data_IF_778483082739
#
_entry.id   IF_778483082739
#
_cell.length_a   1.000
_cell.length_b   1.000
_cell.length_c   1.000
_cell.angle_alpha   90.00
_cell.angle_beta   90.00
_cell.angle_gamma   90.00
#
_symmetry.space_group_name_H-M   'P 1'
#
loop_
_entity.id
_entity.type
_entity.pdbx_description
1 polymer ?
#
# COMPACT_ATOMS: atom_id res chain seq x y z
N UNK A 1 -25.15 -18.19 -6.20
CA UNK A 1 -24.35 -18.97 -5.70
C UNK A 1 -23.92 -17.87 -4.35
N UNK A 2 -23.90 -19.39 -3.15
CA UNK A 2 -23.89 -19.48 -1.98
C UNK A 2 -22.07 -19.70 -2.06
N UNK A 3 -21.25 -18.44 -1.41
CA UNK A 3 -19.66 -18.79 -1.58
C UNK A 3 -19.42 -18.55 0.25
N UNK A 4 -18.40 -19.55 0.61
CA UNK A 4 -17.64 -18.87 1.86
C UNK A 4 -16.28 -18.28 1.69
N UNK A 5 -16.12 -17.90 2.56
CA UNK A 5 -14.67 -17.06 2.69
C UNK A 5 -13.52 -18.06 3.26
N UNK A 6 -12.33 -17.97 2.87
CA UNK A 6 -11.35 -18.27 3.53
C UNK A 6 -9.61 -18.05 2.83
N UNK A 7 -8.94 -17.72 3.66
CA UNK A 7 -7.54 -17.71 4.02
C UNK A 7 -6.72 -18.86 3.67
N UNK A 8 -6.11 -18.68 2.27
CA UNK A 8 -5.03 -19.98 1.84
C UNK A 8 -4.09 -19.81 1.35
N UNK A 9 -2.70 -20.25 1.84
CA UNK A 9 -1.34 -20.04 1.60
C UNK A 9 -0.51 -20.45 0.43
N UNK A 10 -1.74 -21.39 -0.28
CA UNK A 10 -1.49 -22.01 -1.40
C UNK A 10 -2.45 -22.43 -2.39
N UNK A 11 -2.15 -22.69 -4.19
CA UNK A 11 -3.81 -22.85 -4.28
C UNK A 11 -4.75 -23.84 -4.19
N UNK A 12 -5.74 -24.35 -3.54
CA UNK A 12 -6.59 -25.61 -3.82
C UNK A 12 -6.89 -25.74 -5.29
N UNK A 13 -6.91 -27.54 -4.86
CA UNK A 13 -7.37 -28.23 -6.48
C UNK A 13 -8.94 -27.94 -7.24
N UNK A 14 -9.55 -27.39 -5.86
CA UNK A 14 -10.74 -27.26 -6.51
C UNK A 14 -11.07 -25.84 -7.17
N UNK A 15 -11.98 -25.45 -8.40
CA UNK A 15 -11.90 -24.45 -8.51
C UNK A 15 -12.95 -23.20 -7.43
N UNK A 16 -12.33 -21.99 -7.38
CA UNK A 16 -12.22 -20.75 -6.35
C UNK A 16 -12.34 -20.00 -7.02
N UNK A 17 -12.75 -18.43 -6.60
CA UNK A 17 -13.04 -17.28 -6.97
C UNK A 17 -11.84 -16.89 -5.93
N UNK A 18 -10.67 -16.31 -6.77
CA UNK A 18 -9.55 -16.19 -5.96
C UNK A 18 -9.54 -14.22 -5.68
N UNK A 19 -9.50 -13.43 -5.17
CA UNK A 19 -9.23 -12.03 -5.19
C UNK A 19 -8.44 -11.37 -4.14
N UNK A 20 -7.38 -10.33 -5.05
CA UNK A 20 -6.61 -9.80 -4.26
C UNK A 20 -5.20 -10.84 -4.66
N UNK A 21 -4.53 -11.37 -5.12
CA UNK A 21 -3.50 -11.83 -5.04
C UNK A 21 -3.49 -12.75 -6.45
N UNK A 22 -2.31 -13.38 -6.56
CA UNK A 22 -2.12 -13.80 -8.09
C UNK A 22 -0.79 -15.29 -7.55
N UNK A 23 -1.51 -16.38 -7.03
CA UNK A 23 -1.35 -17.46 -6.60
C UNK A 23 -1.55 -19.07 -7.57
N UNK A 24 -2.27 -18.64 -8.53
CA UNK A 24 -2.59 -19.90 -9.34
C UNK A 24 -3.52 -20.95 -9.15
N UNK A 25 -4.42 -20.40 -8.56
CA UNK A 25 -5.87 -20.79 -8.11
C UNK A 25 -7.05 -21.39 -9.67
N UNK A 26 -7.05 -22.65 -9.52
CA UNK A 26 -7.93 -22.88 -10.47
C UNK A 26 -9.51 -22.55 -10.41
N UNK A 27 -10.47 -21.58 -11.56
CA UNK A 27 -11.32 -20.65 -11.22
C UNK A 27 -11.06 -19.47 -11.71
N UNK A 28 -12.07 -18.25 -11.08
CA UNK A 28 -11.52 -17.37 -10.92
C UNK A 28 -10.95 -16.25 -10.69
N UNK A 29 -10.20 -15.29 -11.08
CA UNK A 29 -8.68 -14.38 -10.29
C UNK A 29 -9.69 -13.23 -10.50
N UNK A 30 -9.87 -12.51 -9.57
CA UNK A 30 -10.10 -10.65 -9.53
C UNK A 30 -9.25 -10.38 -8.50
N UNK A 31 -7.96 -9.93 -9.48
CA UNK A 31 -6.67 -9.12 -8.92
C UNK A 31 -5.93 -8.16 -10.08
N UNK A 32 -5.72 -7.29 -9.92
CA UNK A 32 -4.21 -6.57 -9.95
C UNK A 32 -2.71 -6.61 -10.13
N UNK A 33 -2.47 -8.06 -9.07
CA UNK A 33 -1.10 -8.21 -8.52
C UNK A 33 -0.46 -9.01 -9.89
N UNK A 34 0.48 -8.44 -10.17
CA UNK A 34 1.69 -9.04 -10.97
C UNK A 34 1.80 -10.85 -11.17
N UNK A 35 0.97 -10.94 -12.63
CA UNK A 35 0.92 -12.18 -13.54
C UNK A 35 -0.19 -12.75 -13.13
N UNK A 36 -1.37 -11.83 -12.66
CA UNK A 36 -3.03 -12.34 -12.51
C UNK A 36 -3.19 -12.83 -13.66
N UNK A 37 -4.73 -13.49 -13.53
CA UNK A 37 -5.42 -14.16 -14.96
C UNK A 37 -6.62 -13.67 -14.95
N UNK A 38 -7.01 -12.15 -14.52
CA UNK A 38 -8.19 -11.54 -14.39
C UNK A 38 -8.92 -11.50 -15.82
N UNK A 39 -9.99 -11.79 -16.01
CA UNK A 39 -10.52 -11.36 -17.50
C UNK A 39 -10.27 -10.10 -18.03
N UNK A 40 -10.11 -9.86 -19.09
CA UNK A 40 -9.86 -8.44 -19.60
C UNK A 40 -11.10 -7.70 -19.31
N UNK A 41 -12.51 -7.75 -19.68
CA UNK A 41 -13.63 -7.51 -18.98
C UNK A 41 -13.88 -6.93 -17.60
N UNK A 42 -12.92 -7.62 -17.29
CA UNK A 42 -13.25 -7.72 -14.92
C UNK A 42 -12.03 -6.87 -14.89
N UNK A 43 -10.95 -6.59 -15.61
CA UNK A 43 -9.66 -5.97 -15.04
C UNK A 43 -10.06 -4.44 -14.28
N UNK A 44 -9.32 -3.93 -13.43
CA UNK A 44 -9.26 -2.72 -12.45
C UNK A 44 -7.61 -2.39 -12.52
N UNK A 45 -7.50 -1.23 -11.54
CA UNK A 45 -6.40 -0.69 -11.31
C UNK A 45 -6.11 -1.16 -9.58
N UNK A 46 -7.44 -2.06 -9.13
CA UNK A 46 -7.41 -2.60 -8.04
C UNK A 46 -8.54 -3.78 -7.56
N UNK A 47 -8.07 -4.78 -6.85
CA UNK A 47 -8.18 -5.73 -7.00
C UNK A 47 -10.20 -5.56 -6.08
N UNK A 48 -10.47 -4.93 -5.50
CA UNK A 48 -11.96 -4.79 -5.32
C UNK A 48 -12.75 -3.92 -6.69
N UNK A 49 -11.84 -3.04 -7.37
CA UNK A 49 -12.48 -2.77 -8.66
C UNK A 49 -12.79 -3.99 -9.26
N UNK A 50 -11.53 -4.90 -9.67
CA UNK A 50 -12.31 -6.53 -10.42
C UNK A 50 -13.31 -7.10 -9.76
N UNK A 51 -13.33 -7.35 -8.67
CA UNK A 51 -14.17 -7.87 -8.01
C UNK A 51 -15.55 -6.90 -7.51
N UNK A 52 -15.67 -5.56 -8.09
CA UNK A 52 -17.05 -4.53 -8.59
C UNK A 52 -17.46 -4.84 -9.73
N UNK A 53 -16.33 -4.96 -10.74
CA UNK A 53 -16.83 -5.41 -12.19
C UNK A 53 -17.32 -6.83 -12.15
N UNK A 54 -17.12 -7.74 -11.37
CA UNK A 54 -18.00 -8.74 -11.28
C UNK A 54 -19.23 -9.13 -10.75
N UNK A 55 -19.00 -8.37 -9.38
CA UNK A 55 -20.73 -8.10 -8.90
C UNK A 55 -21.57 -7.48 -10.06
N UNK A 56 -21.35 -6.67 -10.62
CA UNK A 56 -22.13 -6.08 -11.41
C UNK A 56 -22.60 -6.91 -12.68
N UNK A 57 -22.14 -7.74 -12.79
CA UNK A 57 -22.63 -9.12 -13.62
C UNK A 57 -23.68 -9.36 -13.19
N UNK A 58 -24.79 -9.83 -14.00
CA UNK A 58 -26.14 -10.71 -13.53
C UNK A 58 -25.83 -12.27 -13.17
N UNK A 59 -26.89 -12.46 -12.28
CA UNK A 59 -26.68 -13.96 -11.34
C UNK A 59 -26.05 -14.68 -12.41
N UNK A 60 -26.72 -14.79 -13.48
CA UNK A 60 -26.64 -16.58 -14.21
C UNK A 60 -24.95 -16.43 -15.10
N UNK A 61 -24.91 -15.08 -14.82
CA UNK A 61 -23.00 -14.99 -15.88
C UNK A 61 -22.31 -14.89 -14.46
N UNK A 62 -22.57 -14.11 -13.09
CA UNK A 62 -21.99 -14.60 -12.04
C UNK A 62 -21.37 -16.50 -12.08
N UNK A 63 -22.48 -16.98 -11.97
CA UNK A 63 -22.22 -18.27 -11.57
C UNK A 63 -21.63 -19.28 -12.64
N UNK A 64 -22.09 -18.54 -13.65
CA UNK A 64 -20.89 -19.43 -15.26
C UNK A 64 -19.68 -19.10 -14.94
N UNK A 65 -19.10 -17.81 -14.91
CA UNK A 65 -17.57 -16.94 -14.42
C UNK A 65 -17.16 -17.88 -13.47
N UNK A 66 -17.74 -18.04 -11.94
CA UNK A 66 -17.23 -19.18 -10.85
C UNK A 66 -16.98 -20.26 -11.12
N UNK A 67 -17.57 -21.08 -12.17
CA UNK A 67 -17.04 -22.47 -12.58
C UNK A 67 -17.52 -23.22 -12.12
N UNK A 68 -18.48 -23.03 -10.91
CA UNK A 68 -18.83 -23.99 -9.98
C UNK A 68 -18.05 -23.46 -8.36
N UNK A 69 -17.11 -22.63 -8.17
CA UNK A 69 -16.29 -22.04 -7.27
C UNK A 69 -17.17 -21.86 -6.36
N UNK A 70 -16.87 -22.84 -4.75
CA UNK A 70 -17.35 -22.61 -3.33
C UNK A 70 -17.08 -21.96 -2.36
N UNK A 71 -15.87 -21.43 -2.88
CA UNK A 71 -15.00 -20.51 -2.07
C UNK A 71 -14.57 -19.11 -3.00
N UNK A 72 -14.77 -18.09 -1.87
CA UNK A 72 -14.02 -17.00 -2.40
C UNK A 72 -12.47 -17.03 -1.63
N UNK A 73 -11.46 -16.44 -1.93
CA UNK A 73 -10.41 -17.06 -1.20
C UNK A 73 -9.30 -15.68 -1.52
N UNK A 74 -8.58 -15.05 -0.07
CA UNK A 74 -7.41 -14.61 -0.33
C UNK A 74 -6.05 -15.45 0.15
N UNK A 75 -5.09 -15.00 -0.34
CA UNK A 75 -3.73 -15.64 -0.17
C UNK A 75 -2.68 -14.85 1.24
N UNK A 76 -3.37 -13.35 1.54
CA UNK A 76 -3.17 -12.56 2.72
C UNK A 76 -4.41 -11.60 3.34
N UNK A 77 -3.76 -11.00 4.30
CA UNK A 77 -4.62 -9.77 4.83
C UNK A 77 -4.35 -8.59 5.19
N UNK A 78 -5.22 -7.64 4.28
CA UNK A 78 -5.03 -6.23 3.99
C UNK A 78 -6.55 -5.46 3.36
N UNK A 79 -6.43 -4.69 3.54
CA UNK A 79 -7.79 -3.64 3.05
C UNK A 79 -7.99 -3.87 1.80
N UNK A 80 -7.62 -3.54 0.39
CA UNK A 80 -8.01 -4.60 -0.99
C UNK A 80 -8.70 -5.79 -1.07
N UNK A 81 -8.04 -6.81 0.10
CA UNK A 81 -8.41 -7.98 0.09
C UNK A 81 -9.78 -8.16 0.88
N UNK A 82 -10.07 -7.44 1.51
CA UNK A 82 -11.47 -6.92 2.65
C UNK A 82 -12.14 -6.30 1.98
N UNK A 83 -12.42 -5.40 0.83
CA UNK A 83 -13.11 -5.09 0.20
C UNK A 83 -13.67 -5.95 -1.12
N UNK A 84 -12.60 -6.32 -1.82
CA UNK A 84 -12.97 -7.60 -3.18
C UNK A 84 -13.23 -8.59 -2.23
N UNK A 85 -13.09 -9.52 -1.46
CA UNK A 85 -13.85 -10.20 -0.88
C UNK A 85 -15.43 -9.65 -0.13
N UNK A 86 -15.61 -8.90 0.10
CA UNK A 86 -16.99 -8.40 0.44
C UNK A 86 -17.94 -7.76 -1.33
N UNK A 87 -17.08 -7.41 -1.81
CA UNK A 87 -17.97 -7.32 -3.18
C UNK A 87 -18.03 -8.51 -3.87
N UNK A 88 -17.62 -9.49 -3.38
CA UNK A 88 -17.97 -10.86 -4.09
C UNK A 88 -19.23 -11.61 -3.40
N UNK A 89 -18.88 -11.75 -1.92
CA UNK A 89 -19.56 -12.15 -0.95
C UNK A 89 -21.32 -12.02 -0.87
N UNK A 90 -21.31 -10.21 -1.06
CA UNK A 90 -22.01 -9.55 -0.83
C UNK A 90 -22.32 -8.00 -1.90
N UNK A 91 -22.75 -8.77 -3.40
CA UNK A 91 -22.58 -7.98 -4.58
C UNK A 91 -23.59 -6.81 -4.32
N UNK A 92 -24.90 -6.74 -4.26
CA UNK A 92 -26.08 -5.69 -4.19
C UNK A 92 -25.41 -4.49 -3.20
N UNK A 93 -24.75 -5.34 -1.67
CA UNK A 93 -24.55 -4.49 -0.96
C UNK A 93 -23.17 -3.36 -1.19
N UNK A 94 -22.47 -4.50 -2.14
CA UNK A 94 -21.16 -3.58 -2.33
C UNK A 94 -21.24 -2.13 -3.77
N UNK A 95 -21.87 -3.28 -4.51
CA UNK A 95 -22.52 -1.92 -5.63
C UNK A 95 -22.92 -0.68 -5.19
N UNK A 96 -24.37 -0.87 -4.17
CA UNK A 96 -24.43 0.24 -3.10
C UNK A 96 -23.39 0.90 -2.70
N UNK A 97 -22.23 0.79 -2.08
CA UNK A 97 -21.08 1.44 -1.46
C UNK A 97 -19.99 1.80 -2.70
N UNK A 98 -19.58 1.57 -3.32
CA UNK A 98 -18.97 1.35 -4.77
C UNK A 98 -17.78 2.36 -4.06
N UNK A 99 -18.29 4.00 -4.54
CA UNK A 99 -17.17 4.76 -4.39
C UNK A 99 -16.22 4.45 -2.88
N UNK A 100 -16.82 4.57 -2.23
CA UNK A 100 -16.56 4.25 -0.94
C UNK A 100 -15.77 3.09 -0.42
N UNK A 101 -15.56 1.83 -1.02
CA UNK A 101 -15.33 1.11 -1.15
C UNK A 101 -13.83 1.00 -2.12
N UNK A 102 -14.33 1.92 -3.22
CA UNK A 102 -12.99 1.32 -4.03
C UNK A 102 -11.78 2.78 -3.28
N UNK A 103 -12.01 3.80 -2.36
CA UNK A 103 -11.72 4.70 -1.97
C UNK A 103 -10.64 4.32 -0.80
N UNK A 104 -11.33 3.11 -0.25
CA UNK A 104 -10.69 2.47 0.94
C UNK A 104 -9.82 1.59 0.19
N UNK A 105 -10.14 0.80 -1.05
CA UNK A 105 -9.03 -0.09 -1.14
C UNK A 105 -7.74 0.73 -1.83
N UNK A 106 -7.92 2.43 -2.45
CA UNK A 106 -6.94 2.94 -2.76
C UNK A 106 -5.85 3.31 -1.59
N UNK A 107 -6.56 3.44 -0.64
CA UNK A 107 -6.19 3.56 1.04
C UNK A 107 -5.01 2.56 1.06
N UNK A 108 -5.39 1.32 1.18
CA UNK A 108 -4.65 0.36 1.61
C UNK A 108 -3.80 -0.01 0.57
N UNK A 109 -4.28 0.03 -0.75
CA UNK A 109 -3.04 -0.24 -1.55
C UNK A 109 -1.66 0.64 -1.78
N UNK A 110 -2.28 1.68 -2.10
CA UNK A 110 -1.51 2.66 -2.60
C UNK A 110 -1.07 4.00 -2.04
N UNK A 111 -1.37 3.79 -0.48
CA UNK A 111 -1.19 4.87 0.46
C UNK A 111 -2.16 6.60 -0.25
N UNK A 112 -3.35 6.28 -0.94
CA UNK A 112 -3.73 7.37 -1.29
C UNK A 112 -4.69 7.83 0.07
N UNK A 113 -4.99 9.18 -0.29
CA UNK A 113 -5.44 9.48 0.93
C UNK A 113 -6.76 10.02 0.54
N UNK A 114 -7.58 9.76 -0.32
CA UNK A 114 -9.35 10.09 -0.79
C UNK A 114 -10.16 10.59 -0.23
N UNK A 115 -10.31 10.19 0.89
CA UNK A 115 -10.87 11.04 2.68
C UNK A 115 -10.40 10.54 3.73
N UNK A 116 -10.42 11.22 4.68
CA UNK A 116 -10.00 10.96 6.70
C UNK A 116 -10.97 9.41 6.69
N UNK A 117 -11.93 9.22 5.58
CA UNK A 117 -12.90 8.09 6.15
C UNK A 117 -11.96 6.73 5.40
N UNK A 118 -11.55 6.97 4.26
CA UNK A 118 -10.76 5.71 4.02
C UNK A 118 -9.15 5.31 4.81
N UNK A 119 -8.89 6.78 5.29
CA UNK A 119 -7.77 6.12 5.65
C UNK A 119 -7.52 5.73 7.46
N UNK A 120 -8.98 6.32 8.24
CA UNK A 120 -9.35 5.79 9.47
C UNK A 120 -9.45 3.94 9.45
N UNK A 121 -10.37 3.85 7.82
CA UNK A 121 -10.78 2.54 7.87
C UNK A 121 -9.99 1.48 7.33
N UNK A 122 -8.54 2.24 6.36
CA UNK A 122 -7.38 1.68 6.18
C UNK A 122 -6.99 1.34 7.98
N UNK A 123 -6.40 2.08 8.64
CA UNK A 123 -6.33 1.90 9.78
C UNK A 123 -6.52 0.67 10.50
N UNK A 124 -8.35 0.92 10.77
CA UNK A 124 -8.56 0.18 11.55
C UNK A 124 -8.71 -1.31 11.03
N UNK A 125 -8.94 -1.59 9.45
CA UNK A 125 -8.26 -2.95 9.01
C UNK A 125 -7.14 -3.86 9.60
N UNK A 126 -6.26 -2.56 9.05
CA UNK A 126 -4.50 -2.84 9.17
C UNK A 126 -4.50 -3.63 10.62
N UNK A 127 -4.71 -2.85 11.67
CA UNK A 127 -4.68 -2.56 13.06
C UNK A 127 -5.58 -4.11 13.80
N UNK A 128 -6.33 -4.09 13.27
CA UNK A 128 -6.97 -5.48 13.14
C UNK A 128 -6.31 -6.97 13.18
N UNK A 129 -5.78 -6.59 12.55
CA UNK A 129 -4.78 -8.06 11.73
C UNK A 129 -3.58 -7.86 12.96
N UNK A 130 -3.09 -6.79 13.85
CA UNK A 130 -2.06 -6.58 14.89
C UNK A 130 -2.16 -7.57 15.97
N UNK A 131 -1.22 -8.45 16.51
CA UNK A 131 -1.18 -9.12 17.79
C UNK A 131 -1.39 -7.99 19.03
N UNK A 132 -0.75 -7.00 19.02
CA UNK A 132 -1.03 -6.21 20.20
C UNK A 132 -2.05 -5.36 20.09
N UNK A 133 -2.75 -4.75 19.26
CA UNK A 133 -4.09 -3.83 18.84
C UNK A 133 -5.29 -4.22 18.79
N UNK A 134 -5.25 -5.66 18.09
CA UNK A 134 -6.34 -6.42 17.79
C UNK A 134 -7.39 -6.43 18.74
N UNK A 135 -8.93 -6.30 18.60
CA UNK A 135 -9.62 -6.63 19.26
C UNK A 135 -9.75 -8.36 19.78
N UNK A 136 -9.10 -9.17 18.69
CA UNK A 136 -8.76 -10.49 18.93
C UNK A 136 -7.61 -11.33 19.60
N UNK A 137 -6.72 -10.12 20.38
CA UNK A 137 -5.79 -10.37 20.89
C UNK A 137 -5.04 -11.19 21.77
N UNK A 138 -6.18 -11.76 22.42
CA UNK A 138 -6.24 -12.71 23.47
C UNK A 138 -6.30 -14.08 22.86
N UNK A 139 -6.85 -14.27 21.58
CA UNK A 139 -7.08 -15.42 20.88
C UNK A 139 -6.16 -15.44 19.72
N UNK A 140 -5.62 -14.78 19.05
CA UNK A 140 -4.66 -14.53 18.58
C UNK A 140 -3.13 -15.63 19.09
N UNK A 141 -2.59 -15.77 20.17
CA UNK A 141 -1.44 -16.83 20.11
C UNK A 141 -1.89 -18.14 19.80
N UNK A 142 -3.57 -18.37 19.75
CA UNK A 142 -4.02 -20.09 19.68
C UNK A 142 -3.56 -20.02 18.54
N UNK A 143 -4.33 -19.07 17.31
CA UNK A 143 -4.49 -19.45 15.83
C UNK A 143 -3.32 -19.26 14.84
N UNK A 144 -3.46 -19.71 13.66
CA UNK A 144 -2.78 -19.84 12.73
C UNK A 144 -2.93 -18.76 12.14
N UNK A 145 -1.60 -18.07 11.35
CA UNK A 145 -2.00 -16.81 10.47
C UNK A 145 -3.17 -16.80 9.58
N UNK A 146 -3.50 -17.77 9.14
CA UNK A 146 -4.72 -18.36 8.00
C UNK A 146 -6.51 -18.35 8.54
N UNK A 147 -5.88 -18.86 10.45
CA UNK A 147 -7.40 -18.52 11.20
C UNK A 147 -7.36 -17.09 11.41
N UNK A 148 -6.56 -16.53 11.85
CA UNK A 148 -6.68 -15.18 12.49
C UNK A 148 -7.00 -14.44 11.09
N UNK A 149 -6.80 -14.34 9.82
CA UNK A 149 -7.03 -13.62 8.78
C UNK A 149 -8.84 -14.16 8.53
N UNK A 150 -8.91 -14.94 8.37
CA UNK A 150 -10.32 -15.43 8.04
C UNK A 150 -11.08 -14.90 9.42
N UNK A 151 -10.98 -14.82 10.59
CA UNK A 151 -11.46 -14.13 11.63
C UNK A 151 -11.57 -12.64 11.56
N UNK A 152 -10.42 -11.69 10.97
CA UNK A 152 -10.17 -10.67 11.13
C UNK A 152 -11.17 -10.01 9.51
N UNK A 153 -11.06 -10.59 8.60
CA UNK A 153 -11.80 -10.68 7.61
C UNK A 153 -13.52 -10.88 7.58
N UNK A 154 -13.65 -11.65 8.62
CA UNK A 154 -15.04 -12.12 8.96
C UNK A 154 -15.50 -10.98 10.37
N UNK A 155 -15.01 -10.49 10.55
CA UNK A 155 -15.33 -9.14 11.80
C UNK A 155 -15.51 -7.44 11.08
N UNK A 156 -14.31 -7.84 9.80
CA UNK A 156 -14.54 -6.40 8.92
C UNK A 156 -15.74 -6.65 8.00
N UNK A 157 -15.83 -7.90 7.52
CA UNK A 157 -17.25 -7.88 6.52
C UNK A 157 -18.74 -7.48 7.51
N UNK A 158 -18.53 -8.25 8.98
CA UNK A 158 -20.03 -7.83 9.63
C UNK A 158 -20.02 -6.10 9.93
N UNK A 159 -19.09 -5.48 9.64
CA UNK A 159 -19.13 -4.20 10.44
C UNK A 159 -19.04 -3.03 9.41
N UNK A 160 -18.23 -3.77 7.79
CA UNK A 160 -18.20 -2.75 6.83
C UNK A 160 -19.31 -2.12 6.82
N UNK A 161 -20.52 -2.27 6.45
CA UNK A 161 -21.91 -1.42 5.97
C UNK A 161 -21.88 -0.38 6.93
N UNK A 162 -21.77 -0.21 8.10
CA UNK A 162 -21.70 0.42 9.55
C UNK A 162 -20.65 1.74 9.24
N UNK A 163 -19.46 0.92 8.82
CA UNK A 163 -18.08 1.49 8.61
C UNK A 163 -17.83 2.68 7.90
N UNK A 164 -18.00 2.24 6.38
CA UNK A 164 -18.88 3.01 5.00
C UNK A 164 -19.47 3.98 5.15
N UNK A 165 -20.20 3.97 6.37
CA UNK A 165 -21.72 5.17 6.36
C UNK A 165 -21.18 5.53 7.52
N UNK A 166 -19.76 5.86 7.69
CA UNK A 166 -19.38 6.53 8.83
C UNK A 166 -19.56 6.30 10.51
N UNK A 167 -20.06 5.11 10.89
CA UNK A 167 -20.30 4.75 12.11
C UNK A 167 -18.70 3.43 12.60
N UNK A 168 -17.83 4.77 13.34
CA UNK A 168 -16.64 4.14 13.48
C UNK A 168 -16.68 3.86 15.25
N UNK A 169 -17.46 4.15 15.81
CA UNK A 169 -17.48 3.85 16.96
C UNK A 169 -17.10 3.03 17.35
N UNK A 170 -17.55 1.69 17.49
CA UNK A 170 -16.76 0.45 17.63
C UNK A 170 -15.31 0.36 17.60
N UNK A 171 -14.58 0.79 16.36
CA UNK A 171 -13.18 0.79 16.03
C UNK A 171 -12.47 1.69 16.22
N UNK A 172 -12.81 2.77 17.34
CA UNK A 172 -12.14 4.03 17.73
C UNK A 172 -10.48 3.41 17.85
N UNK A 173 -10.31 2.55 18.92
CA UNK A 173 -9.25 2.14 18.88
C UNK A 173 -8.39 2.16 18.39
N UNK A 174 -8.97 1.57 16.89
CA UNK A 174 -8.32 0.91 15.72
C UNK A 174 -7.72 2.02 14.80
N UNK A 175 -7.80 3.22 14.74
CA UNK A 175 -7.82 4.05 13.66
C UNK A 175 -7.33 5.55 14.31
N UNK A 176 -8.01 5.75 15.80
CA UNK A 176 -7.68 7.57 16.22
C UNK A 176 -6.25 7.97 15.78
N UNK A 177 -5.25 7.14 16.54
CA UNK A 177 -3.78 7.58 16.45
C UNK A 177 -3.23 7.53 15.38
N UNK A 178 -3.46 6.88 14.28
CA UNK A 178 -3.17 6.60 12.78
C UNK A 178 -3.90 7.96 11.76
N UNK A 179 -5.16 8.31 12.79
CA UNK A 179 -5.72 9.46 11.98
C UNK A 179 -5.28 10.71 12.06
N UNK A 180 -5.02 10.86 13.44
CA UNK A 180 -4.28 12.26 14.15
C UNK A 180 -2.94 12.26 13.51
N UNK A 181 -2.01 11.21 13.84
CA UNK A 181 -0.77 11.34 13.15
C UNK A 181 -0.86 11.74 11.33
N UNK A 182 -1.87 11.29 11.10
CA UNK A 182 -1.90 11.72 8.95
C UNK A 182 -2.28 12.73 9.34
N UNK A 183 -3.34 13.45 10.07
CA UNK A 183 -3.31 14.31 9.86
C UNK A 183 -2.31 15.78 10.22
N UNK A 184 -1.54 15.37 11.65
CA UNK A 184 -0.53 16.33 12.00
C UNK A 184 0.81 16.05 10.54
N UNK A 185 0.89 15.01 9.89
CA UNK A 185 1.65 14.70 9.15
C UNK A 185 1.11 15.10 7.64
N UNK A 186 -0.13 15.47 6.99
CA UNK A 186 -0.88 16.88 5.96
C UNK A 186 -0.44 18.55 6.37
N UNK A 187 -0.68 18.50 7.61
CA UNK A 187 -0.34 19.91 7.95
C UNK A 187 1.60 20.18 7.57
N UNK A 188 2.32 18.96 7.74
CA UNK A 188 3.78 19.17 7.74
C UNK A 188 3.70 19.24 6.31
N UNK A 189 3.54 18.45 5.55
CA UNK A 189 3.98 18.21 3.60
C UNK A 189 3.05 19.54 3.26
N UNK A 190 1.78 19.78 3.85
CA UNK A 190 1.29 20.91 3.10
C UNK A 190 2.31 22.82 3.35
N UNK A 191 3.10 22.24 4.59
CA UNK A 191 4.07 23.39 4.31
C UNK A 191 5.71 23.20 3.78
N UNK A 192 5.37 22.02 3.20
CA UNK A 192 6.69 21.78 2.23
C UNK A 192 6.94 22.44 0.93
N UNK A 193 8.25 23.02 0.66
CA UNK A 193 8.50 23.27 -0.55
C UNK A 193 8.69 22.19 -1.76
N UNK A 194 7.55 22.10 -2.96
CA UNK A 194 7.57 21.14 -3.72
C UNK A 194 7.69 21.43 -5.37
N UNK A 195 8.29 20.06 -5.90
CA UNK A 195 9.14 20.04 -7.24
C UNK A 195 8.63 19.15 -7.66
N UNK A 196 7.85 19.54 -8.79
CA UNK A 196 7.73 17.86 -9.77
C UNK A 196 8.53 17.52 -10.80
N UNK A 197 8.51 16.29 -10.87
CA UNK A 197 9.44 16.39 -11.92
C UNK A 197 8.80 14.57 -12.68
N UNK A 198 7.89 15.22 -13.96
CA UNK A 198 7.22 14.28 -14.37
C UNK A 198 7.82 13.25 -15.36
N UNK A 199 8.91 13.59 -15.97
CA UNK A 199 9.47 12.69 -16.88
C UNK A 199 10.11 11.70 -16.08
N UNK A 200 10.24 11.50 -15.24
CA UNK A 200 10.28 10.30 -14.00
C UNK A 200 9.28 10.39 -12.73
N UNK A 201 8.16 10.91 -12.67
CA UNK A 201 7.17 10.32 -12.03
C UNK A 201 7.65 10.48 -10.40
N UNK A 202 8.34 11.58 -10.45
CA UNK A 202 8.68 11.93 -9.17
C UNK A 202 8.29 13.20 -8.31
N UNK A 203 7.96 13.17 -7.38
CA UNK A 203 7.97 14.68 -6.53
C UNK A 203 8.84 15.25 -5.58
N UNK A 204 9.51 15.59 -5.19
CA UNK A 204 10.43 16.37 -4.30
C UNK A 204 9.99 17.22 -3.23
N UNK A 205 9.79 16.87 -2.01
CA UNK A 205 8.98 17.73 -1.08
C UNK A 205 10.58 17.99 -0.10
N UNK A 206 10.32 19.16 0.18
CA UNK A 206 11.71 19.43 1.21
C UNK A 206 10.79 20.89 2.28
N UNK A 207 11.08 19.65 3.53
CA UNK A 207 10.19 20.93 4.33
C UNK A 207 11.93 21.47 5.35
N UNK A 208 11.34 22.76 5.51
CA UNK A 208 12.69 23.77 6.02
C UNK A 208 12.38 23.99 7.39
N UNK A 209 11.70 23.31 8.06
CA UNK A 209 11.34 22.95 9.54
C UNK A 209 12.35 21.62 10.16
N UNK A 210 12.78 21.80 11.37
CA UNK A 210 13.47 20.57 11.78
C UNK A 210 12.13 19.65 11.91
N UNK A 211 12.24 18.31 12.21
CA UNK A 211 12.02 17.23 12.47
C UNK A 211 12.09 16.66 13.62
N UNK A 212 11.66 16.06 15.00
CA UNK A 212 11.86 15.20 15.83
C UNK A 212 12.02 13.86 15.37
N UNK A 213 12.65 13.07 15.86
CA UNK A 213 12.89 11.55 15.52
C UNK A 213 11.45 10.98 15.58
N UNK A 214 11.49 10.13 14.76
CA UNK A 214 9.97 9.42 14.11
C UNK A 214 8.82 10.28 13.89
N UNK A 215 8.81 11.78 13.54
CA UNK A 215 7.67 12.70 13.47
C UNK A 215 7.85 12.90 11.59
N UNK A 216 8.50 11.76 10.66
CA UNK A 216 8.43 11.80 9.13
C UNK A 216 6.96 11.85 8.72
N UNK A 217 7.09 12.39 8.10
CA UNK A 217 5.33 12.24 7.21
C UNK A 217 5.12 10.79 6.98
N UNK A 218 4.09 10.28 7.32
CA UNK A 218 3.79 8.99 6.66
C UNK A 218 3.49 9.10 5.58
N UNK A 219 3.24 7.54 4.63
CA UNK A 219 3.03 7.55 3.55
C UNK A 219 2.23 7.71 2.65
N UNK A 220 0.50 7.67 3.76
CA UNK A 220 -0.67 8.15 3.15
C UNK A 220 -0.67 9.74 2.88
N UNK A 221 0.34 10.47 4.01
CA UNK A 221 0.58 12.19 3.71
C UNK A 221 1.25 12.28 2.51
N UNK A 222 2.41 11.75 2.26
CA UNK A 222 3.15 11.80 1.07
C UNK A 222 2.38 11.24 -0.51
N UNK A 223 1.75 10.52 -0.57
CA UNK A 223 1.32 10.35 -1.07
C UNK A 223 -0.30 10.75 -1.57
N UNK A 224 -1.05 11.00 -0.72
CA UNK A 224 -2.20 12.04 -0.80
C UNK A 224 -1.77 13.41 -1.43
N UNK A 225 -0.34 13.77 -0.86
CA UNK A 225 -0.11 15.16 -1.60
C UNK A 225 0.39 15.18 -2.73
N UNK A 226 0.26 14.43 -3.81
CA UNK A 226 0.28 14.07 -5.18
C UNK A 226 0.18 12.71 -6.15
N UNK A 227 0.23 13.07 -7.35
CA UNK A 227 0.20 11.86 -7.84
C UNK A 227 1.02 10.95 -8.87
N UNK A 228 2.08 11.23 -8.17
CA UNK A 228 2.86 10.82 -8.81
C UNK A 228 3.64 9.50 -7.69
N UNK A 229 4.33 8.43 -8.85
CA UNK A 229 4.52 7.15 -8.06
C UNK A 229 5.81 7.21 -7.13
N UNK A 230 6.41 8.44 -7.13
CA UNK A 230 7.84 8.41 -6.24
C UNK A 230 7.37 9.73 -5.71
N UNK A 231 7.91 10.10 -4.34
CA UNK A 231 8.41 11.12 -3.39
C UNK A 231 9.15 10.89 -2.62
N UNK A 232 10.46 11.68 -2.99
CA UNK A 232 11.67 12.35 -2.13
C UNK A 232 10.93 13.41 -1.53
N UNK A 233 11.56 12.61 -0.26
CA UNK A 233 11.09 13.73 0.94
C UNK A 233 12.69 14.14 2.02
N UNK A 234 12.72 15.62 2.22
CA UNK A 234 13.97 15.86 2.59
C UNK A 234 13.35 16.60 3.47
N UNK A 235 14.43 16.62 4.80
CA UNK A 235 14.12 17.57 6.08
C UNK A 235 14.98 17.79 6.87
N UNK A 236 15.34 18.93 7.92
CA UNK A 236 16.58 19.41 8.75
C UNK A 236 16.47 18.53 9.83
N UNK A 237 17.58 17.78 10.43
CA UNK A 237 17.33 16.97 11.49
C UNK A 237 19.05 17.70 12.06
N UNK A 238 19.33 17.42 13.61
CA UNK A 238 20.67 18.16 14.37
C UNK A 238 21.82 17.27 13.24
N UNK A 239 22.87 18.53 12.99
CA UNK A 239 23.56 17.47 11.74
C UNK A 239 23.72 17.79 10.13
N UNK A 240 22.69 17.56 10.03
CA UNK A 240 22.32 17.61 8.28
C UNK A 240 20.76 17.41 8.02
N UNK A 241 20.58 16.56 6.92
CA UNK A 241 19.70 16.38 6.42
C UNK A 241 19.35 15.31 6.56
N UNK A 242 17.77 15.00 7.13
CA UNK A 242 17.06 13.12 6.45
C UNK A 242 16.79 13.70 5.29
N UNK A 243 16.97 12.26 4.77
CA UNK A 243 16.16 11.88 3.21
C UNK A 243 15.59 11.00 3.29
N UNK A 244 14.87 10.56 2.31
CA UNK A 244 13.61 9.13 1.97
C UNK A 244 13.09 9.39 0.66
N UNK A 245 13.53 8.24 0.23
CA UNK A 245 12.61 8.06 -1.47
C UNK A 245 11.68 6.71 -1.06
N UNK A 246 10.70 7.03 -1.38
CA UNK A 246 9.73 6.11 -1.56
C UNK A 246 8.85 5.92 -2.64
N UNK A 247 8.72 4.72 -3.10
CA UNK A 247 8.01 4.36 -4.58
C UNK A 247 7.08 3.42 -4.19
N UNK A 248 6.20 4.30 -4.89
CA UNK A 248 4.67 3.66 -5.16
C UNK A 248 4.52 2.41 -5.28
N UNK A 249 3.23 1.60 -4.42
CA UNK A 249 3.31 -0.10 -5.27
C UNK A 249 2.30 -0.22 -6.81
N UNK A 250 2.06 1.45 -7.00
CA UNK A 250 1.15 1.78 -8.36
C UNK A 250 2.32 1.07 -9.32
N UNK A 251 3.79 1.20 -9.18
CA UNK A 251 4.95 0.82 -10.40
C UNK A 251 5.01 -0.33 -10.19
N UNK A 252 4.38 -1.20 -9.16
CA UNK A 252 4.48 -2.61 -9.06
C UNK A 252 3.79 -4.01 -9.54
N UNK A 253 2.20 -2.85 -9.51
CA UNK A 253 1.24 -3.98 -9.82
C UNK A 253 0.94 -3.77 -11.79
N UNK A 254 0.20 -4.98 -12.20
CA UNK A 254 -0.36 -5.06 -13.37
C UNK A 254 -1.56 -4.00 -13.60
N UNK A 255 -0.96 -2.34 -13.76
CA UNK A 255 -2.32 -1.89 -14.21
C UNK A 255 -2.91 -1.49 -15.40
N UNK A 256 -4.41 -1.92 -15.72
CA UNK A 256 -4.95 -1.68 -16.65
C UNK A 256 -4.81 -0.54 -17.53
N UNK A 257 -4.02 -0.08 -18.95
CA UNK A 257 -4.36 0.90 -19.46
C UNK A 257 -2.68 2.30 -18.79
N UNK A 258 -2.09 1.69 -17.91
CA UNK A 258 -0.83 2.49 -17.70
C UNK A 258 0.44 1.75 -17.61
N UNK A 259 1.22 2.15 -18.88
CA UNK A 259 2.39 1.44 -19.06
C UNK A 259 3.38 1.66 -17.94
N UNK A 260 3.92 0.74 -16.67
CA UNK A 260 4.65 0.48 -15.71
C UNK A 260 5.45 1.22 -15.75
N UNK A 261 6.27 2.16 -15.43
CA UNK A 261 7.38 3.01 -15.43
C UNK A 261 8.57 2.19 -14.95
N UNK A 262 9.94 1.82 -15.75
CA UNK A 262 10.51 1.08 -15.50
C UNK A 262 11.09 1.79 -13.47
N UNK A 263 11.55 0.79 -12.78
CA UNK A 263 12.04 1.61 -11.90
C UNK A 263 13.53 1.91 -11.43
N UNK A 264 14.40 2.42 -10.98
CA UNK A 264 15.79 2.81 -10.97
C UNK A 264 16.17 1.49 -9.91
N UNK A 265 17.55 1.18 -10.02
CA UNK A 265 18.20 0.35 -9.12
C UNK A 265 18.86 1.34 -8.10
N UNK A 266 17.53 0.72 -6.87
CA UNK A 266 18.03 1.55 -5.61
C UNK A 266 19.49 0.89 -5.01
N UNK A 267 19.62 0.22 -4.97
CA UNK A 267 20.75 -0.75 -3.88
C UNK A 267 22.19 0.31 -5.04
N UNK A 268 21.71 0.56 -6.31
CA UNK A 268 22.80 0.93 -7.11
C UNK A 268 23.28 2.63 -6.74
N UNK A 269 22.25 3.12 -6.74
CA UNK A 269 21.44 4.65 -6.20
C UNK A 269 21.92 4.77 -4.68
N UNK A 270 21.83 3.84 -3.31
CA UNK A 270 22.24 3.52 -2.53
C UNK A 270 23.79 3.91 -2.44
N UNK A 271 24.63 2.95 -3.28
CA UNK A 271 26.04 2.97 -3.33
C UNK A 271 26.73 4.12 -3.84
N UNK A 272 26.00 4.70 -5.08
CA UNK A 272 26.40 6.03 -5.49
C UNK A 272 26.54 7.36 -4.34
N UNK A 273 25.24 7.47 -3.10
CA UNK A 273 24.72 8.45 -2.66
C UNK A 273 26.09 8.31 -1.34
N UNK A 274 26.45 6.68 -1.12
CA UNK A 274 26.95 6.66 0.37
C UNK A 274 28.73 7.25 -0.10
N UNK A 275 29.08 7.37 -1.22
CA UNK A 275 30.72 7.54 -2.21
C UNK A 275 30.60 9.41 -2.02
N UNK A 276 29.33 10.25 -2.42
CA UNK A 276 28.72 11.00 -1.74
C UNK A 276 29.10 11.80 -0.99
N UNK A 277 28.54 10.74 0.13
CA UNK A 277 28.57 11.52 1.60
C UNK A 277 29.23 11.18 2.87
N UNK A 278 29.58 12.73 3.29
CA UNK A 278 30.77 12.56 4.25
C UNK A 278 30.52 11.73 5.39
N UNK A 279 29.47 11.41 5.56
CA UNK A 279 28.74 10.70 6.81
C UNK A 279 28.39 9.48 6.81
N UNK A 280 28.95 8.54 5.71
CA UNK A 280 28.56 7.32 5.28
C UNK A 280 29.50 6.42 6.51
N UNK A 281 29.02 5.58 6.89
CA UNK A 281 30.27 4.54 7.78
C UNK A 281 30.16 4.80 9.25
N UNK A 282 29.87 6.31 9.40
CA UNK A 282 29.80 6.90 10.73
C UNK A 282 28.86 6.15 11.62
N UNK A 283 28.79 6.24 12.92
CA UNK A 283 28.38 5.42 13.61
C UNK A 283 27.46 4.14 13.20
N UNK A 284 27.81 3.45 12.12
CA UNK A 284 26.71 2.77 11.43
C UNK A 284 25.81 3.17 10.33
N UNK A 285 25.84 4.42 10.35
CA UNK A 285 24.47 4.85 9.24
C UNK A 285 25.30 4.88 7.98
N UNK A 286 24.25 4.67 6.71
CA UNK A 286 24.31 4.76 5.75
C UNK A 286 23.52 4.87 4.97
N UNK A 287 23.44 4.99 3.30
CA UNK A 287 22.54 4.81 2.44
C UNK A 287 22.13 3.08 2.19
N UNK A 288 20.45 3.03 2.68
CA UNK A 288 20.11 1.90 2.44
C UNK A 288 19.55 1.91 1.36
N UNK A 289 18.62 0.73 1.09
CA UNK A 289 17.60 0.84 -0.10
C UNK A 289 17.02 -0.63 0.34
N UNK A 290 15.55 -0.93 0.27
CA UNK A 290 15.04 -1.97 -0.14
C UNK A 290 15.10 -2.83 -1.63
N UNK A 291 15.08 -4.01 -2.20
CA UNK A 291 15.16 -4.28 -3.08
C UNK A 291 13.97 -3.34 -4.11
N UNK A 292 14.30 -3.09 -5.04
CA UNK A 292 13.21 -2.89 -6.21
C UNK A 292 12.13 -3.35 -6.93
N UNK A 293 12.54 -4.58 -6.62
CA UNK A 293 11.51 -5.49 -7.21
C UNK A 293 10.31 -5.92 -6.09
N UNK A 294 10.13 -5.20 -5.11
CA UNK A 294 8.93 -5.45 -3.51
C UNK A 294 8.15 -4.11 -3.96
N UNK A 295 6.79 -4.32 -3.59
CA UNK A 295 5.92 -3.48 -3.36
C UNK A 295 5.95 -2.39 -4.21
N UNK A 296 6.45 -1.80 -2.65
CA UNK A 296 6.76 -0.35 -2.26
C UNK A 296 8.26 -0.35 -1.31
N UNK A 297 9.26 0.09 -2.44
CA UNK A 297 10.23 -0.23 -1.87
C UNK A 297 10.97 1.04 -1.29
N UNK A 298 11.94 1.55 -0.64
CA UNK A 298 12.13 2.63 -0.31
C UNK A 298 13.61 2.73 -0.11
N UNK A 299 14.60 4.22 -0.43
CA UNK A 299 15.51 4.11 -0.31
C UNK A 299 16.02 5.55 0.90
N UNK A 300 17.42 5.32 1.93
CA UNK A 300 17.02 6.15 3.47
C UNK A 300 18.50 6.13 3.26
N UNK A 301 18.74 7.40 3.97
CA UNK A 301 19.96 7.29 5.00
C UNK A 301 19.92 7.04 6.63
N UNK A 302 20.31 6.73 7.25
CA UNK A 302 20.36 5.76 8.64
C UNK A 302 20.72 4.57 8.53
N UNK A 303 20.24 4.15 9.59
CA UNK A 303 19.96 3.01 10.02
C UNK A 303 19.59 1.05 9.22
N UNK A 304 20.38 0.16 8.64
CA UNK A 304 19.66 -0.54 7.89
C UNK A 304 18.30 -1.38 7.82
N UNK A 305 17.66 -1.33 9.03
CA UNK A 305 16.60 -2.39 9.92
C UNK A 305 15.62 -1.73 9.22
N UNK A 306 14.85 -1.35 8.42
CA UNK A 306 13.44 -0.86 8.45
C UNK A 306 12.19 -2.09 8.32
N UNK A 307 10.85 -2.61 8.38
CA UNK A 307 10.47 -2.86 8.44
C UNK A 307 9.48 -2.05 6.60
N UNK A 308 8.90 -3.32 5.91
CA UNK A 308 8.32 -3.05 4.74
C UNK A 308 6.97 -2.65 5.52
N UNK A 309 6.10 -1.90 4.41
CA UNK A 309 5.13 -0.94 4.40
C UNK A 309 4.71 0.08 5.88
N UNK A 310 6.01 0.26 6.54
CA UNK A 310 5.98 0.89 7.34
C UNK A 310 5.34 2.67 7.04
N UNK A 311 4.54 3.26 7.93
CA UNK A 311 4.06 4.92 7.55
C UNK A 311 5.33 5.88 7.55
N UNK A 312 6.04 5.37 8.95
CA UNK A 312 7.33 6.10 8.88
C UNK A 312 8.75 5.42 8.77
N UNK A 313 9.26 6.18 9.17
CA UNK A 313 10.92 5.57 8.87
C UNK A 313 11.62 5.66 9.96
N UNK A 314 11.78 4.93 10.91
CA UNK A 314 11.97 5.75 12.32
C UNK A 314 13.48 5.12 12.51
N UNK A 315 14.35 4.51 11.06
CA UNK A 315 15.86 4.36 11.27
C UNK A 315 16.54 5.63 10.74
N UNK A 316 15.97 6.60 10.21
CA UNK A 316 16.19 7.71 9.83
C UNK A 316 17.21 8.61 10.42
N UNK A 317 18.73 9.18 9.60
CA UNK A 317 19.16 9.68 10.74
C UNK A 317 19.91 10.98 9.40
N UNK A 318 20.29 12.32 10.38
CA UNK A 318 21.18 13.16 9.35
C UNK A 318 22.27 12.50 8.59
N UNK A 319 22.35 12.57 7.37
CA UNK A 319 23.34 12.75 6.09
C UNK A 319 23.63 14.09 5.81
N UNK A 320 24.58 14.15 5.54
CA UNK A 320 25.90 15.33 5.35
C UNK A 320 25.28 15.86 3.56
N UNK A 321 24.49 14.91 2.97
CA UNK A 321 24.53 15.81 1.48
C UNK A 321 23.38 17.12 1.97
N UNK A 322 23.16 17.63 0.96
CA UNK A 322 22.64 18.56 0.68
C UNK A 322 21.25 18.05 0.18
N UNK A 323 19.91 18.56 0.14
CA UNK A 323 18.52 17.88 -0.55
C UNK A 323 18.62 18.16 -2.10
N UNK A 324 19.47 19.47 -2.87
CA UNK A 324 19.69 19.06 -4.22
C UNK A 324 20.99 18.33 -4.53
N UNK A 325 21.56 17.66 -4.06
CA UNK A 325 22.35 17.01 -4.26
C UNK A 325 21.95 15.30 -4.20
N UNK A 326 20.88 14.99 -3.32
CA UNK A 326 20.48 13.38 -3.18
C UNK A 326 19.17 14.04 -4.54
N UNK A 327 18.51 15.31 -4.60
CA UNK A 327 17.58 14.80 -6.31
C UNK A 327 18.53 14.71 -7.42
N UNK A 328 19.46 15.27 -7.45
CA UNK A 328 20.07 15.34 -8.81
C UNK A 328 21.16 13.53 -8.62
N UNK A 329 21.18 13.11 -7.79
CA UNK A 329 21.19 11.31 -7.72
C UNK A 329 20.21 10.76 -8.47
N UNK A 330 19.10 11.31 -7.44
CA UNK A 330 17.48 10.07 -7.96
C UNK A 330 17.42 10.59 -9.51
N UNK A 331 17.54 11.91 -9.60
CA UNK A 331 16.70 11.76 -10.99
C UNK A 331 17.79 11.21 -11.97
N UNK A 332 19.00 11.53 -12.16
CA UNK A 332 20.01 11.01 -12.82
C UNK A 332 20.09 9.31 -12.72
N UNK A 333 19.59 9.04 -11.87
CA UNK A 333 19.11 7.13 -11.54
C UNK A 333 17.86 6.78 -12.63
N UNK A 334 17.13 7.66 -12.70
CA UNK A 334 16.05 7.68 -13.24
C UNK A 334 15.81 7.48 -14.77
N UNK A 335 16.69 8.30 -15.20
CA UNK A 335 17.16 9.40 -16.16
C UNK A 335 18.30 7.76 -17.28
N UNK A 336 18.62 6.94 -16.69
CA UNK A 336 19.50 6.05 -17.25
C UNK A 336 18.42 4.58 -17.57
N UNK A 337 17.22 4.86 -16.55
CA UNK A 337 16.57 3.87 -17.17
C UNK A 337 15.73 3.49 -18.60
N UNK A 338 15.91 2.02 -19.06
CA UNK A 338 15.67 1.65 -20.50
C UNK A 338 14.16 2.74 -20.45
N UNK A 339 13.42 2.97 -21.58
CA UNK A 339 12.30 3.07 -22.25
C UNK A 339 11.82 2.42 -21.90
N UNK A 340 10.44 1.92 -21.41
CA UNK A 340 9.40 1.51 -21.85
C UNK A 340 8.91 0.34 -22.91
N UNK A 341 9.42 -0.72 -23.30
CA UNK A 341 8.99 -1.39 -24.41
C UNK A 341 7.46 -1.41 -24.66
N UNK A 342 7.16 -0.71 -26.00
CA UNK A 342 6.23 -0.25 -26.05
C UNK A 342 5.24 -1.14 -26.43
#
# INVERSE_FOLDING_TARGET
MQLELRVLGAAPAEPVICVDGAFGCRGLELSHWPGHRTPPDLTHELSTGCALRFARLGAPERERRAEGARLAVNNHYDTDGACALYAVLQPEAALARERELLELAAAGDFFEAPSELAVALDAAIGNLGDRARSAFARELPVLSDAERHERCYTHVHAQLPRWLAGDLVSARGLYELELDAHRADRRVVARARRSDHPQVALTHLCIDEPLLRGSDPGRHALFGAGVRDRVLLSFPREGGHCHRLVVSTRSWFDLPGLARRPRPDLAALARELDRLDPRAGRDGAGWHAQASDTPSPELWFGREVLEFFRERNDALEPSGLAPQRVLDAVLSACSRMPSPAG
#
